data_IF_693636250924
#
_entry.id   IF_693636250924
#
_cell.length_a   1.000
_cell.length_b   1.000
_cell.length_c   1.000
_cell.angle_alpha   90.00
_cell.angle_beta   90.00
_cell.angle_gamma   90.00
#
_symmetry.space_group_name_H-M   'P 1'
#
loop_
_entity.id
_entity.type
_entity.pdbx_description
1 polymer ?
#
# COMPACT_ATOMS: atom_id res chain seq x y z
N UNK A 1 1.01 -33.61 -0.81
CA UNK A 1 0.52 -32.69 -0.55
C UNK A 1 1.30 -31.16 -0.67
N UNK A 2 1.41 -30.05 -1.02
CA UNK A 2 2.48 -28.87 -1.15
C UNK A 2 1.16 -27.60 -0.94
N UNK A 3 1.48 -27.02 0.02
CA UNK A 3 0.66 -25.78 0.90
C UNK A 3 1.93 -24.91 0.99
N UNK A 4 1.81 -23.69 0.89
CA UNK A 4 2.88 -22.28 1.33
C UNK A 4 1.74 -21.95 2.24
N UNK A 5 2.27 -21.05 3.43
CA UNK A 5 1.80 -20.15 3.98
C UNK A 5 2.87 -18.44 4.68
N UNK A 6 2.27 -17.78 4.16
CA UNK A 6 2.94 -15.95 5.02
C UNK A 6 2.47 -15.47 5.83
N UNK A 7 3.22 -15.23 6.73
CA UNK A 7 2.29 -14.54 7.62
C UNK A 7 3.61 -13.17 8.48
N UNK A 8 3.11 -12.09 8.91
CA UNK A 8 4.17 -11.10 9.24
C UNK A 8 3.30 -10.43 10.66
N UNK A 9 3.62 -10.44 11.57
CA UNK A 9 3.32 -10.25 12.51
C UNK A 9 4.11 -9.29 13.41
N UNK A 10 3.61 -7.96 14.17
CA UNK A 10 4.55 -7.43 15.56
C UNK A 10 4.76 -6.04 14.29
N UNK A 11 5.33 -5.12 14.74
CA UNK A 11 6.30 -3.59 14.56
C UNK A 11 7.49 -3.82 14.73
N UNK A 12 8.22 -2.98 14.69
CA UNK A 12 9.68 -2.57 15.08
C UNK A 12 10.61 -3.45 14.45
N UNK A 13 12.13 -3.52 15.38
CA UNK A 13 13.03 -4.52 14.94
C UNK A 13 12.94 -6.31 15.41
N UNK A 14 11.75 -6.10 16.18
CA UNK A 14 11.42 -7.56 16.45
C UNK A 14 10.24 -7.71 15.98
N UNK A 15 9.54 -7.48 14.21
CA UNK A 15 9.16 -7.51 13.69
C UNK A 15 9.30 -9.35 13.39
N UNK A 16 7.85 -10.13 13.04
CA UNK A 16 8.61 -11.38 12.96
C UNK A 16 7.79 -11.34 11.39
N UNK A 17 8.35 -12.04 10.18
CA UNK A 17 8.22 -12.96 8.99
C UNK A 17 8.09 -13.98 8.80
N UNK A 18 7.36 -14.89 8.46
CA UNK A 18 7.55 -15.96 8.40
C UNK A 18 6.85 -16.57 7.16
N UNK A 19 7.55 -17.04 6.21
CA UNK A 19 7.02 -18.17 5.03
C UNK A 19 7.02 -19.37 5.24
N UNK A 20 6.23 -20.09 5.20
CA UNK A 20 6.71 -21.45 5.42
C UNK A 20 5.79 -22.25 4.01
N UNK A 21 6.47 -23.69 4.19
CA UNK A 21 5.98 -24.91 3.25
C UNK A 21 5.90 -25.91 3.95
N UNK A 22 4.57 -26.72 3.54
CA UNK A 22 3.98 -28.10 4.34
C UNK A 22 3.94 -28.83 3.23
N UNK A 23 4.60 -29.99 3.62
CA UNK A 23 4.40 -31.24 2.70
C UNK A 23 4.95 -32.21 2.47
N UNK A 24 4.63 -33.53 2.08
CA UNK A 24 4.57 -34.38 2.23
C UNK A 24 5.96 -34.94 2.28
N UNK A 25 6.63 -35.88 3.12
CA UNK A 25 8.02 -36.24 3.41
C UNK A 25 8.41 -37.31 2.12
N UNK A 26 7.95 -38.03 1.48
CA UNK A 26 8.05 -38.46 -0.06
C UNK A 26 7.92 -37.30 -1.37
N UNK A 27 7.72 -36.01 -0.88
CA UNK A 27 7.59 -35.23 -1.90
C UNK A 27 7.99 -34.28 -2.42
N UNK A 28 8.21 -32.64 -2.79
CA UNK A 28 8.95 -32.34 -3.50
C UNK A 28 9.15 -31.07 -1.85
N UNK A 29 8.73 -31.50 -1.09
CA UNK A 29 8.71 -30.50 -0.14
C UNK A 29 9.42 -31.16 0.60
N UNK A 30 9.48 -32.85 0.88
CA UNK A 30 10.49 -33.56 1.99
C UNK A 30 12.34 -33.38 1.04
N UNK A 31 11.77 -33.43 -0.56
CA UNK A 31 13.36 -33.50 -0.97
C UNK A 31 13.90 -31.98 -0.39
N UNK A 32 12.93 -31.21 -0.30
CA UNK A 32 13.76 -29.75 0.06
C UNK A 32 14.45 -29.59 1.57
N UNK A 33 13.61 -30.66 2.11
CA UNK A 33 13.80 -30.66 4.07
C UNK A 33 14.88 -31.30 4.04
N UNK A 34 15.12 -32.48 3.16
CA UNK A 34 16.45 -33.41 3.02
C UNK A 34 17.25 -32.11 2.55
N UNK A 35 17.32 -32.01 1.44
CA UNK A 35 18.63 -30.95 1.12
C UNK A 35 18.87 -30.08 2.03
N UNK A 36 18.27 -29.22 2.22
CA UNK A 36 18.18 -28.35 3.77
C UNK A 36 18.99 -28.41 4.88
N UNK A 37 18.97 -29.37 5.05
CA UNK A 37 18.95 -30.30 6.13
C UNK A 37 20.96 -30.64 5.90
N UNK A 38 21.36 -30.98 4.77
CA UNK A 38 22.66 -31.46 4.31
C UNK A 38 23.44 -30.48 4.14
N UNK A 39 23.06 -29.03 3.02
CA UNK A 39 23.48 -28.04 2.59
C UNK A 39 23.45 -27.03 3.67
N UNK A 40 24.70 -26.75 4.15
CA UNK A 40 25.31 -25.77 5.16
C UNK A 40 25.75 -24.90 4.38
N UNK A 41 24.92 -23.43 4.21
CA UNK A 41 25.40 -22.39 4.06
C UNK A 41 25.83 -21.05 5.13
N UNK A 42 26.60 -20.62 5.03
CA UNK A 42 27.43 -19.40 6.20
C UNK A 42 26.33 -18.26 6.00
N UNK A 43 25.84 -18.04 7.65
CA UNK A 43 24.48 -17.48 8.21
C UNK A 43 23.27 -17.55 7.73
N UNK A 44 23.08 -18.67 6.94
CA UNK A 44 21.76 -19.59 6.96
C UNK A 44 21.60 -20.93 7.68
N UNK A 45 22.53 -21.44 8.29
CA UNK A 45 22.29 -22.67 8.24
C UNK A 45 21.19 -22.96 9.32
N UNK A 46 20.69 -24.14 8.57
CA UNK A 46 18.73 -24.76 9.25
C UNK A 46 19.02 -25.00 10.26
N UNK A 47 18.10 -25.42 11.76
CA UNK A 47 18.03 -26.22 12.22
C UNK A 47 16.36 -26.65 12.73
N UNK A 48 17.03 -27.83 13.01
CA UNK A 48 15.55 -28.25 13.75
C UNK A 48 14.86 -28.04 14.45
N UNK A 49 13.34 -27.80 14.92
CA UNK A 49 12.53 -26.97 15.78
C UNK A 49 12.54 -28.04 16.48
N UNK A 50 12.63 -28.14 17.75
CA UNK A 50 12.95 -28.89 19.10
C UNK A 50 12.01 -27.87 20.30
N UNK A 51 10.67 -28.77 20.98
CA UNK A 51 10.04 -28.41 22.35
C UNK A 51 11.23 -28.40 23.34
N UNK A 52 11.85 -29.12 23.46
CA UNK A 52 13.31 -29.22 24.07
C UNK A 52 14.41 -29.52 23.81
N UNK A 53 15.02 -29.94 24.69
CA UNK A 53 16.95 -30.80 23.77
C UNK A 53 16.16 -32.61 23.52
N UNK A 54 16.29 -33.09 22.80
CA UNK A 54 16.14 -34.22 22.26
C UNK A 54 14.56 -34.37 22.13
N UNK A 55 13.59 -33.60 22.07
CA UNK A 55 12.33 -33.85 21.88
C UNK A 55 12.00 -32.75 20.26
N UNK A 56 11.80 -33.47 18.88
CA UNK A 56 11.60 -32.91 17.94
C UNK A 56 9.75 -32.70 17.98
N UNK A 57 9.75 -31.12 17.48
CA UNK A 57 8.48 -31.08 16.68
C UNK A 57 7.71 -32.18 16.18
N UNK A 58 6.24 -32.07 15.72
CA UNK A 58 5.58 -33.32 14.79
C UNK A 58 4.80 -32.16 14.35
N UNK A 59 4.39 -32.16 12.76
CA UNK A 59 5.52 -32.60 12.00
C UNK A 59 6.69 -31.84 12.03
N UNK A 60 8.08 -32.84 11.60
CA UNK A 60 9.27 -32.16 11.74
C UNK A 60 9.31 -31.18 10.93
N UNK A 61 10.16 -30.08 11.79
CA UNK A 61 10.39 -28.87 11.34
C UNK A 61 11.67 -28.12 11.14
N UNK A 62 11.89 -27.65 9.86
CA UNK A 62 12.98 -27.07 10.16
C UNK A 62 12.79 -25.65 10.20
N UNK A 63 14.02 -25.07 10.51
CA UNK A 63 13.63 -23.41 11.32
C UNK A 63 15.12 -22.76 9.75
N UNK A 64 14.45 -21.78 9.16
CA UNK A 64 16.01 -21.48 8.05
C UNK A 64 15.86 -19.40 8.16
N UNK A 65 17.05 -19.34 8.39
CA UNK A 65 17.28 -17.60 8.36
C UNK A 65 17.13 -17.49 6.98
N UNK A 66 15.96 -16.09 6.91
CA UNK A 66 15.84 -15.58 5.77
C UNK A 66 16.99 -14.68 5.33
N UNK A 67 17.51 -14.33 6.07
CA UNK A 67 18.33 -13.09 5.94
C UNK A 67 19.94 -13.80 6.32
N UNK A 68 21.23 -13.57 6.35
CA UNK A 68 22.60 -14.05 6.61
C UNK A 68 22.97 -13.21 7.96
N UNK A 69 23.02 -14.51 9.08
CA UNK A 69 23.19 -13.64 10.53
C UNK A 69 24.68 -13.63 10.47
N UNK A 70 25.21 -12.46 11.04
CA UNK A 70 26.34 -12.03 10.97
C UNK A 70 26.97 -11.83 12.52
N UNK A 71 26.12 -11.54 13.55
CA UNK A 71 26.58 -11.36 14.48
C UNK A 71 26.32 -12.37 15.38
N UNK A 72 26.71 -12.72 16.58
CA UNK A 72 26.56 -14.01 17.53
C UNK A 72 25.01 -13.62 18.31
N UNK A 73 24.98 -12.56 18.54
CA UNK A 73 23.38 -12.04 19.00
C UNK A 73 22.16 -12.84 18.08
N UNK A 74 22.28 -12.38 17.11
CA UNK A 74 21.09 -12.70 16.01
C UNK A 74 20.98 -14.09 15.86
N UNK A 75 22.37 -15.11 16.22
CA UNK A 75 22.55 -16.25 16.02
C UNK A 75 21.88 -16.99 17.27
N UNK A 76 21.86 -16.00 18.52
CA UNK A 76 21.38 -16.37 19.99
C UNK A 76 19.73 -16.46 19.88
N UNK A 77 19.00 -15.53 18.81
CA UNK A 77 18.15 -14.79 18.97
C UNK A 77 17.27 -16.00 17.87
N UNK A 78 18.17 -16.57 17.10
CA UNK A 78 17.61 -17.54 15.90
C UNK A 78 17.28 -18.73 16.96
N UNK A 79 18.50 -19.24 17.67
CA UNK A 79 18.36 -20.35 17.91
C UNK A 79 17.44 -20.22 19.23
N UNK A 80 17.55 -19.63 19.80
CA UNK A 80 16.94 -19.66 21.12
C UNK A 80 15.05 -19.12 21.07
N UNK A 81 14.59 -17.80 21.05
CA UNK A 81 13.32 -17.31 21.23
C UNK A 81 12.66 -17.70 19.43
N UNK A 82 13.48 -17.59 18.94
CA UNK A 82 12.79 -17.78 17.58
C UNK A 82 12.28 -19.30 16.82
N UNK A 83 13.24 -20.07 17.09
CA UNK A 83 13.13 -21.47 17.07
C UNK A 83 12.09 -22.08 18.19
N UNK A 84 12.40 -22.07 19.44
CA UNK A 84 11.16 -22.17 20.87
C UNK A 84 9.67 -21.46 20.69
N UNK A 85 9.49 -20.33 19.60
CA UNK A 85 8.36 -20.05 19.26
C UNK A 85 7.59 -20.70 18.26
N UNK A 86 8.52 -21.01 16.98
CA UNK A 86 8.09 -21.90 15.80
C UNK A 86 7.90 -23.48 16.41
N UNK A 87 8.47 -24.06 17.20
CA UNK A 87 8.16 -25.46 17.71
C UNK A 87 7.07 -25.31 18.52
N UNK A 88 6.73 -23.96 19.34
CA UNK A 88 5.43 -24.23 20.40
C UNK A 88 4.48 -23.83 19.62
N UNK A 89 4.28 -23.40 18.43
CA UNK A 89 2.99 -23.00 17.53
C UNK A 89 2.96 -24.40 16.85
N UNK A 90 3.49 -24.93 16.46
CA UNK A 90 3.24 -26.09 15.87
C UNK A 90 2.70 -27.35 16.76
N UNK A 91 3.36 -26.90 18.27
CA UNK A 91 2.84 -28.04 18.78
C UNK A 91 1.29 -27.59 19.06
N UNK A 92 1.30 -26.58 19.58
CA UNK A 92 0.08 -26.25 19.66
C UNK A 92 -1.32 -26.07 18.03
N UNK A 93 -1.40 -25.60 16.84
CA UNK A 93 -1.68 -26.32 16.09
C UNK A 93 -2.02 -28.08 15.76
N UNK A 94 -1.09 -28.62 16.47
CA UNK A 94 -1.57 -30.03 16.43
C UNK A 94 -2.44 -30.73 17.25
N UNK A 95 -1.99 -29.73 18.53
CA UNK A 95 -2.92 -29.56 19.68
C UNK A 95 -4.85 -29.30 19.14
N UNK A 96 -4.71 -28.21 18.64
CA UNK A 96 -5.97 -27.55 18.23
C UNK A 96 -6.52 -28.25 16.72
N UNK A 97 -6.16 -29.32 16.35
CA UNK A 97 -6.26 -29.97 15.31
C UNK A 97 -6.35 -29.40 13.52
N UNK A 98 -5.67 -28.70 13.74
CA UNK A 98 -4.95 -27.68 12.63
C UNK A 98 -4.80 -28.61 11.16
N UNK A 99 -4.11 -29.81 11.47
CA UNK A 99 -3.84 -30.75 10.44
C UNK A 99 -5.11 -31.78 10.52
N UNK A 100 -5.79 -32.01 10.99
CA UNK A 100 -7.02 -33.02 10.78
C UNK A 100 -6.25 -34.18 11.19
N UNK A 101 -7.17 -35.02 10.36
CA UNK A 101 -6.47 -36.77 10.26
C UNK A 101 -4.98 -37.23 9.60
N UNK A 102 -4.27 -35.73 9.12
CA UNK A 102 -3.13 -36.37 8.80
C UNK A 102 -2.42 -36.99 9.75
N UNK A 103 -1.32 -37.82 9.27
CA UNK A 103 -0.09 -38.29 9.55
C UNK A 103 0.68 -37.24 9.74
N UNK A 104 0.95 -37.37 11.01
CA UNK A 104 1.88 -35.98 11.32
C UNK A 104 3.72 -36.91 11.06
N UNK A 105 3.78 -37.86 10.76
CA UNK A 105 4.92 -38.49 10.73
C UNK A 105 5.16 -38.62 9.00
N UNK A 106 4.42 -38.57 8.01
CA UNK A 106 4.27 -38.37 6.92
C UNK A 106 4.43 -36.62 6.11
N UNK A 107 4.39 -35.76 7.14
CA UNK A 107 4.16 -34.20 6.62
C UNK A 107 5.74 -33.91 7.30
N UNK A 108 6.42 -32.56 6.49
CA UNK A 108 7.48 -31.73 7.14
C UNK A 108 6.77 -30.39 6.98
N UNK A 109 8.10 -29.77 7.61
CA UNK A 109 7.47 -28.39 7.79
C UNK A 109 8.93 -27.36 7.00
N UNK A 110 9.07 -26.44 6.34
CA UNK A 110 10.31 -25.42 6.42
C UNK A 110 9.26 -24.12 6.26
N UNK A 111 9.99 -23.46 8.08
CA UNK A 111 10.18 -21.95 8.06
C UNK A 111 10.85 -21.74 8.05
N UNK A 112 10.95 -20.50 6.90
CA UNK A 112 11.69 -19.62 7.18
C UNK A 112 11.55 -18.63 7.02
N UNK A 113 12.21 -17.55 8.09
CA UNK A 113 12.11 -16.64 9.24
C UNK A 113 12.90 -15.48 8.95
N UNK A 114 12.46 -14.31 8.52
CA UNK A 114 13.14 -12.85 9.05
C UNK A 114 13.59 -12.61 10.80
N UNK A 115 14.69 -12.21 10.33
CA UNK A 115 15.11 -11.54 12.14
C UNK A 115 16.18 -10.13 11.50
N UNK A 116 15.22 -8.90 12.05
CA UNK A 116 16.36 -7.64 11.98
C UNK A 116 17.67 -8.40 12.76
N UNK A 117 18.45 -7.35 12.57
CA UNK A 117 19.71 -6.95 12.76
C UNK A 117 19.61 -6.40 14.34
N UNK A 118 18.61 -5.66 14.56
CA UNK A 118 18.63 -5.20 15.77
C UNK A 118 17.40 -5.33 16.59
N UNK A 119 16.88 -6.57 16.29
CA UNK A 119 16.02 -7.16 17.28
C UNK A 119 17.02 -7.33 18.72
N UNK A 120 16.45 -7.21 19.56
CA UNK A 120 16.84 -7.49 21.00
C UNK A 120 15.94 -7.87 22.33
N UNK A 121 14.80 -7.56 21.88
CA UNK A 121 13.75 -8.13 23.06
C UNK A 121 13.20 -9.49 23.03
N UNK A 122 14.10 -10.43 23.69
CA UNK A 122 13.54 -11.66 23.07
C UNK A 122 12.30 -12.38 23.46
N UNK A 123 11.23 -11.97 24.19
CA UNK A 123 9.93 -11.68 24.86
C UNK A 123 8.94 -11.45 23.48
N UNK A 124 9.30 -10.44 22.60
CA UNK A 124 8.98 -9.82 21.82
C UNK A 124 9.09 -10.91 20.56
N UNK A 125 10.64 -11.08 20.27
CA UNK A 125 11.03 -11.73 18.99
C UNK A 125 9.78 -13.36 19.36
N UNK A 126 9.65 -13.97 20.38
CA UNK A 126 9.28 -14.96 21.15
C UNK A 126 7.64 -15.14 20.08
N UNK A 127 7.33 -13.97 20.82
CA UNK A 127 5.58 -13.65 21.06
C UNK A 127 5.16 -13.37 19.07
N UNK A 128 5.96 -12.68 18.47
CA UNK A 128 5.54 -12.47 17.28
C UNK A 128 6.00 -13.79 16.29
N UNK A 129 6.76 -13.96 16.32
CA UNK A 129 7.25 -15.28 15.83
C UNK A 129 6.06 -16.78 16.15
N UNK A 130 5.65 -16.52 17.11
CA UNK A 130 4.62 -17.91 17.55
C UNK A 130 3.47 -17.29 16.96
N UNK A 131 3.08 -16.16 17.14
CA UNK A 131 1.87 -15.70 15.80
C UNK A 131 1.79 -15.23 14.70
N UNK A 132 3.08 -15.29 14.23
CA UNK A 132 3.49 -15.16 12.72
C UNK A 132 3.19 -16.55 12.26
N UNK A 133 4.01 -18.22 12.68
CA UNK A 133 3.84 -18.71 12.69
C UNK A 133 2.88 -19.88 12.54
N UNK A 134 1.69 -19.79 13.79
CA UNK A 134 0.41 -19.88 13.68
C UNK A 134 -0.25 -19.28 12.30
N UNK A 135 -0.50 -18.30 12.47
CA UNK A 135 -0.98 -17.84 11.26
C UNK A 135 -0.81 -18.11 10.04
N UNK A 136 0.84 -18.13 9.70
CA UNK A 136 1.19 -18.96 8.46
C UNK A 136 0.86 -20.47 8.12
N UNK A 137 0.47 -21.37 9.02
CA UNK A 137 0.37 -22.48 9.19
C UNK A 137 -1.33 -22.81 9.14
N UNK A 138 -2.04 -22.04 9.97
CA UNK A 138 -3.76 -21.82 9.59
C UNK A 138 -3.59 -21.48 7.85
N UNK A 139 -3.20 -20.21 7.39
CA UNK A 139 -3.02 -19.83 5.86
C UNK A 139 -2.90 -20.92 4.95
N UNK A 140 -1.48 -21.65 5.47
CA UNK A 140 -1.57 -23.11 4.52
C UNK A 140 -2.59 -24.16 4.23
N UNK A 141 -3.20 -24.19 5.11
CA UNK A 141 -4.33 -25.48 5.68
C UNK A 141 -5.40 -25.05 4.62
N UNK A 142 -5.47 -23.75 4.84
CA UNK A 142 -7.11 -22.98 4.24
C UNK A 142 -6.86 -22.90 2.79
N UNK A 143 -5.33 -22.79 2.38
CA UNK A 143 -4.88 -22.19 1.10
C UNK A 143 -5.26 -20.34 0.64
N UNK A 144 -4.98 -20.22 1.54
CA UNK A 144 -5.08 -18.41 1.57
C UNK A 144 -3.87 -17.72 1.22
N UNK A 145 -4.08 -16.60 0.24
CA UNK A 145 -5.58 -15.60 -0.21
C UNK A 145 -6.52 -16.84 -1.40
N UNK A 146 -7.80 -16.68 -1.32
CA UNK A 146 -7.88 -17.40 -2.50
C UNK A 146 -8.69 -15.95 -3.52
N UNK A 147 -8.74 -16.48 -4.70
CA UNK A 147 -8.64 -15.54 -5.67
C UNK A 147 -9.35 -14.11 -5.32
N UNK A 148 -10.52 -14.60 -4.91
CA UNK A 148 -11.59 -13.07 -4.52
C UNK A 148 -10.74 -12.08 -3.24
N UNK A 149 -10.05 -12.62 -2.72
CA UNK A 149 -9.83 -11.72 -1.52
C UNK A 149 -8.30 -11.18 -2.33
N UNK A 150 -7.60 -12.06 -3.17
CA UNK A 150 -6.01 -11.60 -3.55
C UNK A 150 -6.89 -10.29 -4.46
N UNK A 151 -7.92 -10.25 -5.53
CA UNK A 151 -8.42 -9.14 -5.63
C UNK A 151 -8.80 -7.90 -5.74
N UNK A 152 -9.52 -8.61 -4.49
CA UNK A 152 -10.03 -7.45 -3.70
C UNK A 152 -8.82 -6.74 -2.82
N UNK A 153 -8.00 -6.95 -2.17
CA UNK A 153 -6.63 -6.38 -1.60
C UNK A 153 -6.10 -6.30 -2.70
N UNK A 154 -5.42 -6.30 -3.69
CA UNK A 154 -4.56 -6.24 -4.23
C UNK A 154 -4.20 -4.33 -4.67
N UNK A 155 -5.43 -3.79 -4.57
CA UNK A 155 -5.35 -2.43 -4.76
C UNK A 155 -5.65 -1.84 -3.14
N UNK A 156 -5.79 -2.49 -1.80
CA UNK A 156 -5.70 -1.89 -0.70
C UNK A 156 -4.67 -2.31 0.62
N UNK A 157 -3.65 -2.60 -0.47
CA UNK A 157 -1.95 -2.48 0.18
C UNK A 157 -1.39 -1.73 0.68
N UNK A 158 -1.65 -1.24 2.00
CA UNK A 158 -1.61 0.27 2.49
C UNK A 158 -0.84 -0.14 3.69
N UNK A 159 0.07 -1.02 3.74
CA UNK A 159 0.93 -1.52 4.80
C UNK A 159 2.71 -1.70 4.86
N UNK A 160 3.05 -0.65 5.04
CA UNK A 160 4.63 -1.10 5.03
C UNK A 160 5.34 -2.20 5.09
N UNK A 161 5.59 -2.89 4.13
CA UNK A 161 6.60 -3.87 4.29
C UNK A 161 8.01 -3.86 4.45
N UNK A 162 9.00 -3.72 5.37
CA UNK A 162 10.36 -3.36 5.35
C UNK A 162 10.41 -2.13 5.55
N UNK A 163 9.79 -1.34 5.79
CA UNK A 163 10.25 0.54 6.09
C UNK A 163 9.70 1.35 4.68
N UNK A 164 8.81 0.13 3.31
CA UNK A 164 8.48 0.72 2.31
C UNK A 164 6.77 0.13 2.15
N UNK A 165 6.15 1.74 1.83
CA UNK A 165 4.72 2.06 2.01
C UNK A 165 4.26 2.46 0.85
N UNK A 166 3.63 1.23 0.11
CA UNK A 166 2.91 2.04 -1.28
C UNK A 166 1.75 2.61 -1.32
N UNK A 167 1.76 4.06 -1.51
CA UNK A 167 0.12 4.52 -1.44
C UNK A 167 -0.74 4.11 -2.30
N UNK A 168 -2.15 3.90 -1.55
CA UNK A 168 -3.14 3.78 -2.76
C UNK A 168 -4.58 4.42 -2.36
N UNK A 169 -5.50 4.28 -3.14
CA UNK A 169 -6.71 5.15 -3.17
C UNK A 169 -7.12 4.16 -2.97
N UNK A 170 -7.59 3.73 -1.63
CA UNK A 170 -8.92 1.86 -1.48
C UNK A 170 -9.64 2.60 -0.59
N UNK A 171 -9.51 3.71 0.42
CA UNK A 171 -10.58 3.90 1.62
C UNK A 171 -10.89 5.59 1.71
N UNK A 172 -11.55 6.04 0.57
CA UNK A 172 -11.83 7.71 0.32
C UNK A 172 -13.23 7.78 1.52
N UNK A 173 -12.80 9.11 1.85
CA UNK A 173 -12.56 10.17 1.42
C UNK A 173 -11.12 10.54 1.50
N UNK A 174 -10.35 11.77 0.49
CA UNK A 174 -9.19 11.95 0.36
C UNK A 174 -9.17 13.87 0.05
N UNK A 175 -8.03 14.13 1.29
CA UNK A 175 -7.71 15.66 0.80
C UNK A 175 -6.89 15.98 -0.23
N UNK A 176 -6.85 16.71 -1.47
CA UNK A 176 -6.04 16.68 -2.08
C UNK A 176 -5.29 17.96 -2.07
N UNK A 177 -4.25 18.18 -1.73
CA UNK A 177 -3.51 19.94 -1.74
C UNK A 177 -2.95 19.96 -3.04
N UNK A 178 -3.80 21.03 -3.89
CA UNK A 178 -3.16 21.57 -4.94
C UNK A 178 -1.84 22.27 -4.72
N UNK A 179 -0.38 22.32 -4.88
CA UNK A 179 0.58 22.98 -4.80
C UNK A 179 0.58 23.78 -6.53
N UNK A 180 0.00 25.46 -6.38
CA UNK A 180 0.04 25.58 -7.05
C UNK A 180 0.90 26.94 -7.59
N UNK A 181 2.25 27.05 -6.83
CA UNK A 181 3.16 27.57 -6.20
C UNK A 181 4.57 27.87 -7.45
N UNK A 182 5.19 28.79 -7.20
CA UNK A 182 6.48 28.70 -8.10
C UNK A 182 7.54 29.54 -7.35
N UNK A 183 7.46 29.27 -6.19
CA UNK A 183 8.32 29.55 -5.63
C UNK A 183 8.67 28.19 -4.71
N UNK A 184 9.94 27.98 -4.42
CA UNK A 184 10.63 26.80 -3.73
C UNK A 184 10.29 26.56 -2.34
N UNK A 185 10.38 27.91 -1.33
CA UNK A 185 10.78 28.09 -0.21
C UNK A 185 9.57 27.79 -0.30
N UNK A 186 8.58 28.88 -0.06
CA UNK A 186 7.03 28.23 -0.45
C UNK A 186 6.64 27.08 -0.42
N UNK A 187 7.24 25.75 -1.21
CA UNK A 187 6.98 24.78 -2.02
C UNK A 187 7.58 24.22 -0.27
N UNK A 188 8.41 24.21 0.25
CA UNK A 188 9.24 23.74 1.22
C UNK A 188 8.72 24.52 2.68
N UNK A 189 8.29 25.00 2.82
CA UNK A 189 7.37 25.45 4.00
C UNK A 189 6.13 25.01 4.09
N UNK A 190 5.07 25.10 2.79
CA UNK A 190 4.18 24.08 2.77
C UNK A 190 3.74 22.44 3.29
N UNK A 191 4.65 21.87 2.15
CA UNK A 191 5.16 20.97 2.58
C UNK A 191 5.52 20.03 4.06
N UNK A 192 6.19 20.96 4.94
CA UNK A 192 7.01 21.18 5.85
C UNK A 192 5.65 21.12 6.81
N UNK A 193 5.07 21.86 6.60
CA UNK A 193 3.89 21.96 8.07
C UNK A 193 2.64 21.55 7.59
N UNK A 194 2.09 20.41 6.06
CA UNK A 194 1.33 19.59 6.14
C UNK A 194 0.74 18.47 7.15
N UNK A 195 -0.05 18.26 7.77
CA UNK A 195 -0.40 17.18 8.30
C UNK A 195 -0.08 15.69 7.74
N UNK A 196 0.53 14.48 8.64
CA UNK A 196 0.98 13.38 8.26
C UNK A 196 -0.06 12.69 8.60
N UNK A 197 -1.28 12.16 6.95
CA UNK A 197 -2.15 11.79 7.22
C UNK A 197 -2.30 11.10 5.66
N UNK A 198 -2.66 9.48 6.40
CA UNK A 198 -2.80 8.88 4.81
C UNK A 198 -4.14 9.15 3.77
N UNK A 199 -4.99 9.97 4.02
CA UNK A 199 -5.91 10.42 3.17
C UNK A 199 -5.18 12.07 2.75
N UNK A 200 -4.51 12.52 3.30
CA UNK A 200 -3.36 13.62 2.63
C UNK A 200 -3.01 13.08 1.52
N UNK A 201 -3.75 13.79 0.14
CA UNK A 201 -2.96 13.67 -1.12
C UNK A 201 -1.97 14.91 -1.45
N UNK A 202 -0.97 14.96 -2.34
CA UNK A 202 0.15 16.19 -2.38
C UNK A 202 0.10 16.07 -4.57
N UNK A 203 -0.39 17.24 -4.79
CA UNK A 203 -0.60 17.37 -5.65
C UNK A 203 0.68 18.89 -6.18
N UNK A 204 1.86 18.21 -7.39
CA UNK A 204 2.65 19.16 -7.68
C UNK A 204 1.44 19.61 -9.01
N UNK A 205 1.00 21.19 -8.91
CA UNK A 205 -0.16 21.62 -9.68
C UNK A 205 1.16 22.42 -11.12
N UNK A 206 -0.28 22.31 -12.17
CA UNK A 206 0.71 22.75 -13.56
C UNK A 206 1.73 23.88 -13.73
N UNK A 207 1.50 24.88 -12.38
CA UNK A 207 2.11 25.89 -12.04
C UNK A 207 3.63 25.63 -11.85
N UNK A 208 3.87 24.81 -10.72
CA UNK A 208 4.56 24.29 -10.29
C UNK A 208 5.67 23.68 -11.12
N UNK A 209 4.77 22.45 -11.87
CA UNK A 209 5.60 21.71 -12.83
C UNK A 209 5.98 22.76 -14.12
N UNK A 210 5.28 23.48 -14.71
CA UNK A 210 5.88 24.19 -15.72
C UNK A 210 7.13 25.20 -15.13
N UNK A 211 7.04 25.66 -14.39
CA UNK A 211 7.97 26.81 -13.48
C UNK A 211 9.60 25.58 -13.23
N UNK A 212 9.37 24.29 -12.61
CA UNK A 212 10.87 23.25 -12.33
C UNK A 212 10.52 22.23 -13.19
N UNK A 213 9.80 22.02 -13.89
CA UNK A 213 9.73 20.43 -14.58
C UNK A 213 9.10 19.94 -13.59
N UNK A 214 9.35 17.89 -13.77
CA UNK A 214 8.79 17.00 -13.09
C UNK A 214 9.91 16.80 -12.35
N UNK A 215 10.93 17.35 -12.29
CA UNK A 215 12.40 17.07 -11.02
C UNK A 215 11.52 17.65 -9.70
N UNK A 216 10.42 18.39 -10.04
CA UNK A 216 9.73 18.72 -8.50
C UNK A 216 9.01 17.73 -7.48
N UNK A 217 8.65 16.75 -8.52
CA UNK A 217 7.87 15.49 -7.76
C UNK A 217 8.96 15.45 -7.16
N UNK A 218 10.31 14.47 -7.61
CA UNK A 218 11.51 14.10 -6.47
C UNK A 218 11.84 14.87 -5.32
N UNK A 219 11.90 16.56 -5.34
CA UNK A 219 11.87 16.67 -4.33
C UNK A 219 10.84 17.06 -3.34
N UNK A 220 9.29 17.01 -4.06
CA UNK A 220 8.16 16.71 -2.88
C UNK A 220 8.79 15.29 -2.14
N UNK A 221 8.85 14.24 -3.15
CA UNK A 221 8.98 12.90 -2.17
C UNK A 221 10.39 13.13 -0.94
N UNK A 222 11.34 13.36 -1.25
CA UNK A 222 12.16 13.61 -0.17
C UNK A 222 11.70 14.41 1.22
N UNK A 223 10.91 15.15 0.84
CA UNK A 223 9.97 15.97 2.39
C UNK A 223 9.26 15.21 2.64
N UNK A 224 8.35 14.40 1.77
CA UNK A 224 7.18 13.43 2.08
C UNK A 224 7.44 12.23 1.24
N UNK A 225 8.45 11.14 1.95
CA UNK A 225 8.29 9.96 1.58
C UNK A 225 7.31 9.05 1.03
N UNK A 226 6.09 9.06 1.88
CA UNK A 226 5.17 8.24 2.10
C UNK A 226 4.17 9.07 1.57
N UNK A 227 3.92 10.40 1.03
CA UNK A 227 2.79 10.23 0.11
C UNK A 227 2.73 10.29 -1.00
N UNK A 228 1.22 10.40 -1.39
CA UNK A 228 0.55 10.06 -2.51
C UNK A 228 0.51 11.42 -3.14
N UNK A 229 1.39 11.29 -4.26
CA UNK A 229 1.90 12.86 -5.11
C UNK A 229 0.81 12.56 -6.72
N UNK A 230 0.79 13.30 -6.88
CA UNK A 230 -0.10 13.26 -8.43
C UNK A 230 0.77 14.46 -9.13
N UNK A 231 1.00 14.22 -10.26
CA UNK A 231 1.61 15.21 -11.31
C UNK A 231 0.92 15.62 -12.39
N UNK A 232 0.59 17.00 -12.10
CA UNK A 232 -0.27 17.71 -12.85
C UNK A 232 -0.06 18.24 -14.48
N UNK A 233 0.18 17.38 -14.94
CA UNK A 233 0.84 17.91 -16.47
C UNK A 233 -0.40 18.22 -17.29
N UNK A 234 -1.80 18.24 -17.28
CA UNK A 234 -3.00 18.32 -17.85
C UNK A 234 -2.05 18.05 -19.38
N UNK A 235 -2.02 16.69 -19.61
CA UNK A 235 -1.67 16.27 -20.65
C UNK A 235 -2.98 16.53 -22.22
N UNK A 236 -2.15 16.45 -23.12
CA UNK A 236 -3.17 17.59 -24.06
C UNK A 236 -2.68 16.58 -25.69
N UNK A 237 -1.24 16.40 -25.43
CA UNK A 237 -0.80 15.25 -26.51
C UNK A 237 0.29 14.65 -26.49
N UNK A 238 0.67 13.21 -26.96
CA UNK A 238 1.77 12.52 -26.84
C UNK A 238 1.44 11.78 -25.10
N UNK A 239 -0.01 11.11 -25.10
CA UNK A 239 -0.35 10.86 -23.73
C UNK A 239 0.88 9.90 -23.26
N UNK A 240 0.88 8.63 -23.93
CA UNK A 240 1.63 7.51 -23.09
C UNK A 240 3.48 8.13 -22.86
N UNK A 241 3.79 9.15 -23.98
CA UNK A 241 5.60 10.01 -22.85
C UNK A 241 5.18 10.39 -22.02
N UNK A 242 4.13 11.23 -21.83
CA UNK A 242 3.88 12.35 -20.80
C UNK A 242 3.95 11.61 -19.64
N UNK A 243 2.64 10.34 -19.63
CA UNK A 243 2.11 9.47 -18.70
C UNK A 243 3.70 8.58 -18.21
N UNK A 244 4.27 8.04 -18.82
CA UNK A 244 5.82 7.42 -18.74
C UNK A 244 6.56 8.93 -17.81
N UNK A 245 6.87 9.83 -18.76
CA UNK A 245 7.71 10.88 -17.92
C UNK A 245 7.20 11.27 -15.76
N UNK A 246 5.73 11.16 -16.04
CA UNK A 246 6.00 11.54 -14.96
C UNK A 246 5.83 10.67 -14.02
N UNK A 247 5.62 9.12 -14.49
CA UNK A 247 6.02 7.97 -13.32
C UNK A 247 7.77 7.86 -13.43
N UNK A 248 8.62 7.73 -14.34
CA UNK A 248 9.71 7.95 -14.10
C UNK A 248 10.30 9.05 -13.64
N UNK A 249 9.27 10.31 -13.03
CA UNK A 249 9.58 11.40 -12.03
C UNK A 249 9.15 10.76 -10.49
N UNK A 250 8.55 9.44 -10.23
CA UNK A 250 8.16 9.05 -8.94
C UNK A 250 6.76 9.52 -8.50
N UNK A 251 5.92 9.87 -9.54
CA UNK A 251 4.70 10.59 -8.90
C UNK A 251 3.65 9.18 -9.00
N UNK A 252 2.52 9.45 -8.14
CA UNK A 252 1.59 8.03 -8.14
C UNK A 252 0.21 8.13 -9.04
N UNK A 253 -0.21 9.44 -9.59
CA UNK A 253 -0.69 9.47 -10.32
C UNK A 253 -0.39 10.88 -11.24
N UNK A 254 -0.99 10.94 -12.31
CA UNK A 254 -0.99 11.46 -13.69
C UNK A 254 -1.99 12.15 -13.93
N UNK A 255 -1.87 13.64 -14.20
CA UNK A 255 -3.36 13.78 -14.87
C UNK A 255 -3.20 14.18 -16.26
N UNK A 256 -4.43 14.36 -16.60
CA UNK A 256 -4.34 14.27 -18.72
C UNK A 256 -6.15 15.13 -18.71
N UNK A 257 -5.57 16.15 -19.64
CA UNK A 257 -6.58 17.08 -20.13
C UNK A 257 -7.90 16.04 -20.00
N UNK A 258 -9.67 16.36 -20.13
CA UNK A 258 -9.83 15.69 -20.96
C UNK A 258 -10.51 16.10 -22.32
N UNK A 259 -9.98 17.54 -22.36
CA UNK A 259 -10.43 18.36 -23.72
C UNK A 259 -9.04 17.84 -25.01
N UNK A 260 -8.30 17.11 -24.27
CA UNK A 260 -7.32 15.81 -24.90
C UNK A 260 -7.92 14.92 -26.14
N UNK A 261 -7.71 14.78 -26.99
CA UNK A 261 -8.28 13.73 -28.39
C UNK A 261 -8.56 11.94 -27.40
N UNK A 262 -9.53 11.50 -27.94
CA UNK A 262 -9.89 10.33 -27.35
C UNK A 262 -8.72 9.55 -27.41
N UNK A 263 -7.71 9.32 -28.33
CA UNK A 263 -6.68 8.20 -28.80
C UNK A 263 -5.53 8.67 -27.81
N UNK A 264 -5.25 10.07 -27.44
CA UNK A 264 -4.59 10.57 -26.32
C UNK A 264 -4.87 9.97 -25.03
N UNK A 265 -6.14 10.14 -24.81
CA UNK A 265 -6.80 10.17 -23.61
C UNK A 265 -6.21 8.81 -23.09
N UNK A 266 -6.92 7.45 -24.63
CA UNK A 266 -6.81 6.12 -23.88
C UNK A 266 -4.78 5.83 -23.88
N UNK A 267 -3.97 6.33 -24.63
CA UNK A 267 -3.21 6.21 -24.88
C UNK A 267 -2.36 6.29 -23.40
N UNK A 268 -2.36 7.65 -22.83
CA UNK A 268 -2.03 7.66 -21.27
C UNK A 268 -2.80 6.93 -20.47
N UNK A 269 -3.87 6.61 -20.39
CA UNK A 269 -4.44 6.02 -19.38
C UNK A 269 -3.67 4.46 -19.56
N UNK A 270 -3.74 3.99 -21.24
CA UNK A 270 -3.07 2.46 -20.73
C UNK A 270 -1.63 2.56 -20.49
N UNK A 271 -0.69 3.62 -20.60
CA UNK A 271 0.64 3.42 -19.81
C UNK A 271 0.89 3.66 -18.73
N UNK A 272 -0.34 4.63 -18.08
CA UNK A 272 -0.40 4.73 -16.72
C UNK A 272 -0.84 3.47 -16.16
N UNK A 273 -1.26 2.62 -16.31
CA UNK A 273 -1.37 1.70 -16.29
C UNK A 273 -0.33 0.18 -16.20
N UNK A 274 0.30 0.40 -17.09
CA UNK A 274 1.31 -0.13 -17.33
C UNK A 274 2.60 0.32 -16.53
N UNK A 275 2.61 1.60 -16.29
CA UNK A 275 3.71 2.04 -15.10
C UNK A 275 3.71 1.69 -13.84
N UNK A 276 2.43 1.58 -13.48
CA UNK A 276 1.52 1.47 -11.85
C UNK A 276 1.20 2.28 -10.99
N UNK A 277 1.10 3.78 -12.02
CA UNK A 277 0.50 4.62 -11.81
C UNK A 277 -0.84 5.13 -11.82
N UNK A 278 -1.64 5.91 -11.09
CA UNK A 278 -3.11 6.09 -11.48
C UNK A 278 -3.47 7.48 -12.41
N UNK A 279 -4.18 6.94 -13.32
CA UNK A 279 -4.43 8.16 -14.34
C UNK A 279 -5.58 8.93 -13.85
N UNK A 280 -5.54 10.55 -14.47
CA UNK A 280 -6.47 11.09 -13.31
C UNK A 280 -6.88 11.72 -15.02
N UNK A 281 -8.48 12.35 -15.16
CA UNK A 281 -9.02 12.82 -16.23
C UNK A 281 -9.18 14.12 -15.78
N UNK A 282 -8.63 15.15 -15.64
CA UNK A 282 -9.16 16.88 -15.54
C UNK A 282 -10.12 17.10 -16.61
N UNK A 283 -11.35 17.47 -15.92
CA UNK A 283 -12.55 17.86 -16.76
C UNK A 283 -12.71 19.29 -16.73
N UNK A 284 -11.86 20.00 -16.40
CA UNK A 284 -12.02 21.52 -16.75
C UNK A 284 -12.17 22.07 -17.91
N UNK A 285 -13.12 22.92 -18.36
CA UNK A 285 -13.19 23.53 -19.48
C UNK A 285 -14.01 22.07 -20.53
N UNK A 286 -14.87 21.09 -19.76
CA UNK A 286 -15.00 20.39 -20.80
C UNK A 286 -16.53 20.25 -20.87
N UNK A 287 -16.88 20.28 -22.02
CA UNK A 287 -18.97 20.29 -21.59
C UNK A 287 -19.64 19.33 -21.07
N UNK A 288 -19.46 18.30 -21.41
CA UNK A 288 -19.78 17.39 -21.44
C UNK A 288 -19.25 15.68 -20.59
N UNK A 289 -19.06 15.57 -19.25
CA UNK A 289 -17.60 15.24 -18.78
C UNK A 289 -18.24 13.37 -19.30
N UNK A 290 -19.59 13.30 -18.38
CA UNK A 290 -20.31 12.26 -18.58
C UNK A 290 -19.90 11.68 -19.96
N UNK A 291 -19.82 12.16 -21.15
CA UNK A 291 -19.56 11.70 -22.37
C UNK A 291 -18.91 11.18 -22.89
N UNK A 292 -17.49 12.51 -22.89
CA UNK A 292 -16.15 11.69 -22.68
C UNK A 292 -16.06 10.70 -21.92
N UNK A 293 -16.31 10.45 -20.74
CA UNK A 293 -16.12 9.27 -19.64
C UNK A 293 -16.26 8.34 -20.75
N UNK A 294 -18.08 8.17 -21.10
CA UNK A 294 -18.90 6.82 -21.82
C UNK A 294 -17.91 6.67 -22.92
N UNK A 295 -17.39 7.24 -24.22
CA UNK A 295 -16.94 7.16 -25.11
C UNK A 295 -15.70 6.69 -24.95
N UNK A 296 -14.90 6.42 -24.02
CA UNK A 296 -13.26 5.96 -23.50
C UNK A 296 -13.94 4.69 -23.62
N UNK A 297 -12.83 3.53 -24.07
CA UNK A 297 -12.76 2.06 -23.95
C UNK A 297 -12.30 1.60 -23.29
N UNK A 298 -11.33 2.55 -22.11
CA UNK A 298 -10.35 2.12 -21.31
C UNK A 298 -11.10 3.05 -20.12
N UNK A 299 -11.36 3.36 -19.31
CA UNK A 299 -11.90 4.01 -18.28
C UNK A 299 -10.40 4.80 -17.26
N UNK A 300 -10.10 6.13 -17.05
CA UNK A 300 -9.22 6.51 -15.91
C UNK A 300 -9.47 5.76 -14.31
N UNK A 301 -8.55 5.94 -13.50
CA UNK A 301 -8.69 5.52 -12.17
C UNK A 301 -9.56 6.63 -11.53
N UNK A 302 -9.25 8.10 -11.98
CA UNK A 302 -10.13 9.06 -10.89
C UNK A 302 -10.37 10.07 -12.66
N UNK A 303 -11.38 10.72 -12.27
CA UNK A 303 -12.18 11.53 -12.54
C UNK A 303 -12.16 13.02 -11.82
N UNK A 304 -11.85 14.27 -12.33
CA UNK A 304 -12.02 15.74 -11.73
C UNK A 304 -12.71 16.12 -12.36
N UNK A 305 -13.68 16.32 -11.64
CA UNK A 305 -14.63 17.55 -11.75
C UNK A 305 -14.49 18.62 -11.63
N UNK A 306 -13.44 20.09 -12.33
CA UNK A 306 -12.72 21.10 -12.22
C UNK A 306 -13.67 22.44 -12.81
N UNK A 307 -13.90 23.29 -11.49
CA UNK A 307 -14.11 24.57 -11.71
C UNK A 307 -13.07 25.65 -12.03
N UNK A 308 -13.16 26.34 -12.89
CA UNK A 308 -12.05 27.50 -13.29
C UNK A 308 -11.73 28.09 -12.09
N UNK A 309 -11.19 28.35 -11.43
CA UNK A 309 -10.17 29.61 -10.59
C UNK A 309 -11.44 30.87 -11.14
N UNK A 310 -11.13 30.99 -12.24
CA UNK A 310 -11.67 32.32 -12.95
C UNK A 310 -13.11 32.48 -12.84
N UNK A 311 -13.74 30.84 -12.88
CA UNK A 311 -15.19 31.09 -13.01
C UNK A 311 -16.10 30.18 -11.47
N UNK A 312 -15.24 31.15 -10.55
CA UNK A 312 -14.80 30.79 -9.20
C UNK A 312 -16.80 30.64 -8.90
N UNK A 313 -16.99 32.23 -9.74
CA UNK A 313 -18.68 32.70 -8.91
C UNK A 313 -19.70 31.79 -9.18
N UNK A 314 -19.81 30.69 -10.50
CA UNK A 314 -20.07 29.75 -10.73
C UNK A 314 -20.71 28.54 -10.14
N UNK A 315 -21.90 27.67 -9.94
CA UNK A 315 -22.50 26.63 -9.07
C UNK A 315 -21.42 25.38 -10.23
N UNK A 316 -21.07 24.77 -9.02
CA UNK A 316 -20.53 23.06 -9.24
C UNK A 316 -21.59 22.37 -9.48
N UNK A 317 -21.04 21.26 -10.86
CA UNK A 317 -21.57 20.55 -11.36
C UNK A 317 -21.39 18.87 -10.82
N UNK A 318 -21.83 18.84 -9.42
CA UNK A 318 -21.81 17.91 -9.27
C UNK A 318 -22.52 16.41 -9.16
N UNK A 319 -23.48 16.66 -9.90
CA UNK A 319 -24.98 16.27 -9.86
C UNK A 319 -24.39 15.55 -10.96
N UNK A 320 -23.44 14.91 -11.62
CA UNK A 320 -23.27 13.70 -12.57
C UNK A 320 -22.38 12.89 -12.20
N UNK A 321 -22.08 12.92 -10.76
CA UNK A 321 -21.32 11.63 -10.27
C UNK A 321 -21.59 10.36 -10.15
N UNK A 322 -23.03 10.11 -9.44
CA UNK A 322 -23.55 8.65 -9.54
C UNK A 322 -23.48 8.35 -10.93
N UNK A 323 -23.51 8.60 -12.15
CA UNK A 323 -23.67 8.56 -13.55
C UNK A 323 -22.23 8.00 -14.11
N UNK A 324 -21.25 8.82 -13.41
CA UNK A 324 -20.37 8.66 -13.57
C UNK A 324 -19.49 7.27 -13.14
N UNK A 325 -19.73 7.46 -11.62
CA UNK A 325 -19.37 5.99 -11.26
C UNK A 325 -20.30 4.98 -11.73
N UNK A 326 -21.12 4.68 -11.88
CA UNK A 326 -22.10 4.10 -12.58
C UNK A 326 -21.56 3.43 -14.48
N UNK A 327 -21.01 4.60 -15.15
CA UNK A 327 -20.99 4.45 -16.49
C UNK A 327 -19.12 3.59 -16.54
N UNK A 328 -18.00 3.84 -15.21
CA UNK A 328 -17.00 3.04 -15.09
C UNK A 328 -17.08 2.00 -14.53
N UNK A 329 -18.42 1.08 -14.29
CA UNK A 329 -18.32 -0.05 -13.66
C UNK A 329 -18.16 0.11 -11.88
N UNK A 330 -18.33 1.00 -10.98
CA UNK A 330 -18.22 1.40 -9.70
C UNK A 330 -16.98 1.48 -9.39
N UNK A 331 -15.70 1.06 -9.69
CA UNK A 331 -14.31 1.56 -9.64
C UNK A 331 -13.79 3.07 -9.57
N UNK A 332 -14.24 3.68 -9.70
CA UNK A 332 -13.97 5.11 -10.40
C UNK A 332 -13.74 6.15 -9.10
N UNK A 333 -13.34 6.84 -8.66
CA UNK A 333 -12.70 7.62 -7.60
C UNK A 333 -13.42 9.48 -8.28
N UNK A 334 -13.93 10.36 -7.69
CA UNK A 334 -14.27 11.24 -8.61
C UNK A 334 -13.34 12.58 -7.57
N UNK A 335 -12.92 13.11 -8.26
CA UNK A 335 -12.32 14.25 -7.17
C UNK A 335 -12.53 15.41 -7.69
N UNK A 336 -13.38 16.69 -6.69
CA UNK A 336 -13.68 17.89 -7.16
C UNK A 336 -12.68 19.16 -6.96
N UNK A 337 -12.95 19.75 -7.91
CA UNK A 337 -11.93 20.90 -7.74
C UNK A 337 -12.45 22.36 -7.70
N UNK A 338 -11.87 23.24 -7.80
CA UNK A 338 -12.49 24.76 -7.76
C UNK A 338 -13.04 25.63 -6.79
N UNK A 339 -11.95 26.33 -5.96
CA UNK A 339 -12.78 27.28 -4.77
C UNK A 339 -13.89 26.30 -3.88
N UNK A 340 -13.46 25.23 -3.00
CA UNK A 340 -13.58 24.90 -1.78
C UNK A 340 -13.32 24.90 -0.96
N UNK A 341 -13.90 25.17 -0.12
CA UNK A 341 -14.13 25.81 1.17
C UNK A 341 -14.43 25.11 2.08
N UNK A 342 -13.98 24.93 3.56
CA UNK A 342 -14.95 23.68 4.63
C UNK A 342 -15.94 23.72 4.89
N UNK A 343 -16.80 24.27 4.62
CA UNK A 343 -18.40 24.61 4.82
C UNK A 343 -18.96 23.72 3.84
N UNK A 344 -18.07 23.70 2.26
CA UNK A 344 -18.44 22.80 0.95
C UNK A 344 -18.01 21.50 1.17
N UNK A 345 -16.85 21.05 2.33
CA UNK A 345 -16.90 19.82 2.29
C UNK A 345 -17.90 18.76 2.27
N UNK A 346 -18.75 18.78 3.43
CA UNK A 346 -19.95 17.76 3.16
C UNK A 346 -21.18 17.98 2.11
N UNK A 347 -21.28 19.19 1.47
CA UNK A 347 -22.23 19.16 0.46
C UNK A 347 -20.96 18.24 -0.97
N UNK A 348 -19.86 18.45 -1.43
CA UNK A 348 -19.18 17.49 -2.14
C UNK A 348 -19.14 16.40 -1.75
N UNK A 349 -18.80 15.66 -0.34
CA UNK A 349 -19.03 14.36 0.06
C UNK A 349 -20.64 13.42 -0.36
N UNK A 350 -21.33 14.29 0.34
CA UNK A 350 -23.05 13.89 -0.39
C UNK A 350 -23.33 13.57 -1.33
N UNK A 351 -22.55 14.47 -2.22
CA UNK A 351 -22.75 14.35 -3.52
C UNK A 351 -22.10 13.27 -4.32
N UNK A 352 -21.53 12.70 -3.34
CA UNK A 352 -20.70 11.16 -3.69
C UNK A 352 -19.04 11.75 -4.30
N UNK A 353 -18.50 12.60 -4.20
CA UNK A 353 -17.02 13.05 -4.47
C UNK A 353 -16.25 11.92 -3.39
N UNK A 354 -15.15 11.54 -3.73
CA UNK A 354 -14.05 10.53 -3.07
C UNK A 354 -13.39 11.43 -2.68
N UNK A 355 -12.56 12.92 -3.63
CA UNK A 355 -11.69 13.59 -3.18
C UNK A 355 -11.74 14.99 -3.27
N UNK A 356 -11.40 15.41 -2.65
CA UNK A 356 -11.34 16.81 -2.15
C UNK A 356 -10.41 17.97 -2.36
N UNK A 357 -10.09 18.70 -3.48
CA UNK A 357 -9.03 19.31 -4.11
C UNK A 357 -9.03 20.46 -3.61
N UNK A 358 -8.14 20.79 -2.76
CA UNK A 358 -7.96 22.46 -2.23
C UNK A 358 -6.26 22.99 -3.15
N UNK A 359 -6.55 24.13 -3.43
CA UNK A 359 -5.24 24.50 -3.21
C UNK A 359 -5.10 26.51 -2.31
N UNK A 360 -5.24 27.19 -2.82
CA UNK A 360 -5.36 28.40 -2.15
C UNK A 360 -5.81 28.60 -0.42
N UNK A 361 -6.70 27.97 -0.13
CA UNK A 361 -7.50 27.86 1.04
C UNK A 361 -6.39 27.23 1.80
N UNK A 362 -5.55 25.97 1.41
CA UNK A 362 -4.21 25.63 2.31
C UNK A 362 -3.00 26.25 2.31
N UNK A 363 -2.51 26.64 0.62
CA UNK A 363 -1.19 26.98 0.59
C UNK A 363 -1.16 28.54 0.54
N UNK A 364 -2.23 29.06 1.14
CA UNK A 364 -2.22 30.67 1.17
C UNK A 364 -2.49 31.08 2.72
N UNK A 365 -2.71 30.13 3.53
CA UNK A 365 -2.64 30.14 4.89
C UNK A 365 -1.42 30.68 5.98
N UNK A 366 -2.15 31.40 7.13
CA UNK A 366 -0.50 31.74 7.63
C UNK A 366 -0.42 30.38 8.52
N UNK A 367 -1.55 29.40 8.79
CA UNK A 367 -1.31 28.26 9.35
C UNK A 367 -1.70 27.14 8.28
N UNK A 368 -0.75 26.55 8.18
CA UNK A 368 -1.04 25.44 6.87
C UNK A 368 -1.48 24.22 7.36
N UNK A 369 -0.78 23.53 8.98
CA UNK A 369 -1.44 22.91 9.34
C UNK A 369 -2.67 22.44 9.65
N UNK A 370 -3.09 23.96 10.16
CA UNK A 370 -4.60 23.93 11.30
C UNK A 370 -5.24 24.24 9.68
N UNK A 371 -5.25 24.73 8.91
CA UNK A 371 -5.98 24.95 7.89
C UNK A 371 -6.16 23.57 6.97
N UNK A 372 -5.80 22.73 6.77
CA UNK A 372 -5.76 21.31 6.58
C UNK A 372 -6.36 20.47 7.38
N UNK A 373 -6.06 21.07 8.53
CA UNK A 373 -6.92 19.51 9.69
C UNK A 373 -8.23 20.56 9.90
N UNK A 374 -8.33 20.85 9.45
CA UNK A 374 -9.97 22.05 9.42
C UNK A 374 -10.88 20.65 8.40
N UNK A 375 -10.18 20.65 7.23
CA UNK A 375 -10.83 20.23 6.26
C UNK A 375 -10.44 18.42 6.48
N UNK A 376 -9.39 17.95 7.23
CA UNK A 376 -9.69 16.67 7.23
C UNK A 376 -10.89 16.15 8.11
N UNK A 377 -11.08 17.17 9.12
CA UNK A 377 -12.01 16.62 10.48
C UNK A 377 -13.21 16.73 9.59
N UNK A 378 -13.52 18.00 8.75
CA UNK A 378 -15.16 17.44 7.43
C UNK A 378 -15.53 16.28 7.08
N UNK A 379 -14.16 15.30 6.67
CA UNK A 379 -14.38 14.24 6.47
C UNK A 379 -14.56 13.28 7.35
N UNK A 380 -14.35 13.70 8.69
CA UNK A 380 -14.91 12.69 9.36
C UNK A 380 -14.08 10.94 9.45
N UNK A 381 -12.74 11.03 9.00
CA UNK A 381 -11.70 10.09 8.83
C UNK A 381 -10.65 10.31 9.87
N UNK A 382 -10.00 9.26 10.98
CA UNK A 382 -9.36 9.38 11.31
C UNK A 382 -8.14 8.28 11.05
N UNK A 383 -7.31 8.79 11.59
CA UNK A 383 -5.88 7.59 11.21
C UNK A 383 -6.45 6.36 11.68
N UNK A 384 -6.65 5.31 10.45
CA UNK A 384 -6.39 3.88 11.61
C UNK A 384 -5.30 3.23 11.65
N UNK A 385 -4.34 3.10 12.72
CA UNK A 385 -3.86 2.39 12.71
C UNK A 385 -4.01 0.91 12.57
N UNK A 386 -3.63 0.65 11.18
CA UNK A 386 -4.04 -1.01 10.96
C UNK A 386 -2.95 -1.68 11.01
N UNK A 387 -2.07 -1.53 11.61
CA UNK A 387 -0.83 -2.38 12.04
C UNK A 387 -1.08 -3.29 12.77
N UNK A 388 -2.17 -2.62 13.98
CA UNK A 388 -2.54 -3.15 15.22
C UNK A 388 -3.64 -4.85 15.23
N UNK A 389 -3.58 -4.90 13.97
CA UNK A 389 -4.91 -5.89 13.74
C UNK A 389 -4.14 -7.24 13.99
N UNK A 390 -3.12 -7.67 14.42
CA UNK A 390 -2.20 -9.05 14.38
C UNK A 390 -1.47 -9.18 16.10
N UNK A 391 -2.14 -7.93 16.76
CA UNK A 391 -1.45 -8.29 18.12
C UNK A 391 -2.13 -8.59 19.46
N UNK A 392 -3.25 -9.23 18.97
CA UNK A 392 -4.70 -9.70 19.78
C UNK A 392 -4.41 -11.39 19.66
N UNK A 393 -3.77 -11.95 19.98
CA UNK A 393 -3.36 -13.19 20.12
C UNK A 393 -3.07 -13.50 21.75
#
# INVERSE_FOLDING_TARGET
MYLIGEALVGDGPELAHVDLVLGDKEGPVGAAFANAMSQLSAGHTPLLAVIRPNLLTKPATLVIPKVTLRKGTQIQEMFGPVQAAVAKAVADCVEEGLFGTQDLESLVILASIYLDAAAADYNRIYRYNYGATKLALARAMEKFPDRKTLLYEKDRAAHAVMGFKVQRLWDPPYLQVALDLVDMQKVHSVLSELPRNDHLIIEAGTPLIKRFGLSIISEIRKIRPNAFIIADMKILDTGNLEARMAADASADAVVISGLAPQATLEKAIAEARKTGIYSVIDMLNVPEPLKVLKALKVKPDIVELHRAIDAESTAHAWGDIPAMKKAAGGKLLVATAGGIRVDGVKKALASGADIIVVGRAITASKDVHTAADLFLEQMNKEEIDQFRVMTDF
#
